data_IF_402024498094
#
_entry.id   IF_402024498094
#
_cell.length_a   1.000
_cell.length_b   1.000
_cell.length_c   1.000
_cell.angle_alpha   90.00
_cell.angle_beta   90.00
_cell.angle_gamma   90.00
#
_symmetry.space_group_name_H-M   'P 1'
#
loop_
_entity.id
_entity.type
_entity.pdbx_description
1 polymer ?
#
# COMPACT_ATOMS: atom_id res chain seq x y z
N UNK A 1 67.42 -15.56 -16.68
CA UNK A 1 67.19 -15.72 -17.88
C UNK A 1 65.38 -15.28 -18.28
N UNK A 2 65.40 -13.88 -18.60
CA UNK A 2 63.90 -13.33 -19.10
C UNK A 2 63.52 -14.21 -20.31
N UNK A 3 62.15 -14.45 -20.26
CA UNK A 3 61.15 -15.39 -21.03
C UNK A 3 60.81 -14.53 -22.11
N UNK A 4 61.56 -13.81 -23.07
CA UNK A 4 61.00 -13.05 -24.16
C UNK A 4 59.90 -13.66 -25.03
N UNK A 5 59.05 -13.96 -24.77
CA UNK A 5 57.92 -14.17 -25.90
C UNK A 5 56.75 -12.56 -25.84
N UNK A 6 56.26 -12.31 -27.16
CA UNK A 6 55.50 -11.39 -27.22
C UNK A 6 54.20 -11.52 -26.75
N UNK A 7 53.89 -11.02 -24.98
CA UNK A 7 52.42 -10.91 -24.87
C UNK A 7 51.55 -9.97 -25.20
N UNK A 8 51.42 -10.27 -26.35
CA UNK A 8 50.61 -9.38 -27.20
C UNK A 8 48.82 -9.99 -26.87
N UNK A 9 48.41 -9.02 -26.35
CA UNK A 9 46.72 -9.34 -26.10
C UNK A 9 46.19 -9.25 -27.03
N UNK A 10 45.25 -10.42 -27.84
CA UNK A 10 44.62 -10.80 -28.53
C UNK A 10 43.32 -9.32 -28.99
N UNK A 11 43.47 -8.88 -30.21
CA UNK A 11 42.28 -7.43 -30.43
C UNK A 11 40.92 -8.63 -31.10
N UNK A 12 40.39 -8.14 -29.40
CA UNK A 12 39.14 -8.79 -30.24
C UNK A 12 38.56 -8.84 -30.94
N UNK A 13 38.21 -9.80 -31.81
CA UNK A 13 37.83 -9.90 -33.09
C UNK A 13 35.93 -9.67 -33.17
N UNK A 14 35.70 -8.46 -33.92
CA UNK A 14 34.27 -7.84 -33.91
C UNK A 14 33.55 -9.28 -33.84
N UNK A 15 32.33 -9.21 -33.05
CA UNK A 15 31.24 -10.34 -33.26
C UNK A 15 30.60 -10.41 -34.31
N UNK A 16 30.51 -10.89 -35.84
CA UNK A 16 29.64 -10.94 -36.53
C UNK A 16 27.75 -10.93 -36.15
N UNK A 17 26.98 -10.16 -36.02
CA UNK A 17 25.79 -10.80 -35.78
C UNK A 17 25.44 -11.12 -37.56
N UNK A 18 24.59 -12.49 -37.16
CA UNK A 18 24.41 -13.68 -37.99
C UNK A 18 24.99 -14.53 -38.07
N UNK A 19 24.34 -15.72 -39.03
CA UNK A 19 24.93 -16.93 -39.21
C UNK A 19 25.92 -16.97 -39.77
N UNK A 20 27.24 -17.66 -38.75
CA UNK A 20 28.24 -17.75 -38.90
C UNK A 20 28.78 -18.87 -40.28
N UNK A 21 27.81 -19.78 -40.60
CA UNK A 21 28.14 -20.80 -41.71
C UNK A 21 27.98 -20.38 -42.98
N UNK A 22 28.59 -20.35 -43.65
CA UNK A 22 29.06 -19.78 -45.25
C UNK A 22 27.51 -20.07 -46.40
N UNK A 23 27.86 -21.36 -45.86
CA UNK A 23 26.51 -21.97 -46.93
C UNK A 23 24.83 -21.82 -46.48
N UNK A 24 25.18 -21.72 -44.51
CA UNK A 24 23.42 -21.69 -44.52
C UNK A 24 23.09 -20.06 -44.05
N UNK A 25 24.06 -19.12 -44.42
CA UNK A 25 23.86 -17.63 -44.55
C UNK A 25 23.27 -17.77 -45.98
N UNK A 26 23.96 -18.16 -47.00
CA UNK A 26 23.13 -18.35 -48.34
C UNK A 26 22.08 -18.88 -48.21
N UNK A 27 21.59 -19.96 -48.07
CA UNK A 27 20.15 -20.39 -47.89
C UNK A 27 19.12 -19.85 -47.33
N UNK A 28 19.44 -18.75 -46.14
CA UNK A 28 18.53 -18.11 -45.55
C UNK A 28 18.31 -16.65 -46.79
N UNK A 29 20.11 -16.21 -47.19
CA UNK A 29 19.65 -15.29 -48.13
C UNK A 29 18.45 -15.60 -49.43
N UNK A 30 18.90 -16.74 -49.98
CA UNK A 30 17.77 -17.58 -51.60
C UNK A 30 16.54 -17.84 -50.70
N UNK A 31 16.43 -17.89 -49.19
CA UNK A 31 14.91 -18.19 -48.88
C UNK A 31 14.45 -17.04 -48.90
N UNK A 32 14.69 -16.35 -48.37
CA UNK A 32 14.09 -14.69 -47.99
C UNK A 32 13.84 -14.08 -49.21
N UNK A 33 14.73 -14.35 -50.77
CA UNK A 33 14.60 -13.42 -51.97
C UNK A 33 13.18 -14.14 -52.72
N UNK A 34 13.40 -15.55 -52.61
CA UNK A 34 12.54 -16.86 -53.18
C UNK A 34 11.23 -16.26 -53.62
N UNK A 35 10.42 -15.59 -52.11
CA UNK A 35 9.23 -15.00 -52.36
C UNK A 35 8.91 -13.56 -52.85
N UNK A 36 10.14 -12.79 -52.84
CA UNK A 36 10.10 -11.63 -53.09
C UNK A 36 10.11 -11.22 -54.92
N UNK A 37 11.04 -12.05 -55.70
CA UNK A 37 11.18 -11.61 -56.98
C UNK A 37 9.57 -12.12 -57.89
N UNK A 38 8.57 -11.39 -58.85
CA UNK A 38 7.69 -11.32 -59.17
C UNK A 38 8.40 -12.46 -60.92
N UNK A 39 9.29 -13.38 -60.51
CA UNK A 39 9.37 -14.57 -61.99
C UNK A 39 7.54 -14.73 -61.96
N UNK A 40 7.93 -14.85 -64.08
CA UNK A 40 6.78 -15.37 -64.35
C UNK A 40 6.42 -17.30 -63.89
N UNK A 41 5.16 -16.95 -63.86
CA UNK A 41 4.78 -18.36 -63.49
C UNK A 41 5.30 -19.55 -64.16
N UNK A 42 5.76 -20.74 -63.05
CA UNK A 42 6.37 -22.29 -64.13
C UNK A 42 5.54 -22.48 -64.89
N UNK A 43 4.19 -22.59 -64.70
CA UNK A 43 3.62 -23.08 -65.63
C UNK A 43 2.47 -22.60 -66.33
N UNK A 44 2.19 -22.04 -67.17
CA UNK A 44 1.36 -21.34 -68.37
C UNK A 44 -0.32 -21.57 -68.15
N UNK A 45 -0.41 -22.97 -68.13
CA UNK A 45 -1.95 -23.41 -67.38
C UNK A 45 -2.42 -23.70 -65.88
N UNK A 46 -1.63 -23.14 -65.05
CA UNK A 46 -1.93 -23.51 -63.50
C UNK A 46 -2.15 -22.17 -62.90
N UNK A 47 -3.07 -21.93 -62.65
CA UNK A 47 -2.83 -20.77 -61.33
C UNK A 47 -2.79 -21.22 -60.11
N UNK A 48 -1.29 -20.79 -60.10
CA UNK A 48 -1.08 -20.93 -58.39
C UNK A 48 -1.81 -20.61 -57.46
N UNK A 49 -2.07 -21.22 -56.34
CA UNK A 49 -2.65 -20.37 -55.43
C UNK A 49 -1.93 -19.13 -54.62
N UNK A 50 -2.38 -18.11 -53.97
CA UNK A 50 -1.37 -17.27 -53.03
C UNK A 50 -0.24 -17.87 -52.25
N UNK A 51 0.84 -17.02 -52.05
CA UNK A 51 1.49 -17.56 -51.31
C UNK A 51 1.54 -17.55 -49.43
N UNK A 52 0.33 -16.62 -49.65
CA UNK A 52 -0.38 -16.14 -48.06
C UNK A 52 -1.22 -17.28 -47.81
N UNK A 53 -2.19 -18.00 -49.31
CA UNK A 53 -2.67 -18.78 -48.74
C UNK A 53 -2.25 -20.25 -48.56
N UNK A 54 -1.25 -20.40 -48.99
CA UNK A 54 -0.09 -21.86 -49.43
C UNK A 54 0.29 -21.86 -47.68
N UNK A 55 0.97 -20.74 -47.12
CA UNK A 55 1.48 -20.53 -45.30
C UNK A 55 0.18 -21.14 -44.67
N UNK A 56 -0.99 -20.63 -45.02
CA UNK A 56 -2.45 -20.65 -44.11
C UNK A 56 -2.68 -21.92 -43.97
N UNK A 57 -2.49 -22.66 -44.75
CA UNK A 57 -3.13 -24.38 -45.50
C UNK A 57 -1.92 -25.10 -44.82
N UNK A 58 -0.75 -24.64 -44.41
CA UNK A 58 1.16 -25.60 -43.90
C UNK A 58 0.57 -25.15 -42.07
N UNK A 59 -0.08 -23.99 -41.71
CA UNK A 59 0.16 -23.85 -40.24
C UNK A 59 -1.53 -24.78 -39.72
N UNK A 60 -2.16 -25.03 -40.79
CA UNK A 60 -3.97 -25.49 -40.69
C UNK A 60 -2.79 -26.98 -40.19
N UNK A 61 -2.53 -27.29 -41.60
CA UNK A 61 -1.87 -28.90 -41.69
C UNK A 61 -1.09 -29.42 -40.50
N UNK A 62 -0.10 -28.62 -39.70
CA UNK A 62 0.47 -28.53 -39.01
C UNK A 62 -0.14 -28.53 -36.73
N UNK A 63 -0.97 -27.61 -37.12
CA UNK A 63 -1.95 -28.01 -36.16
C UNK A 63 -2.67 -28.82 -36.11
N UNK A 64 -3.44 -29.39 -37.12
CA UNK A 64 -3.60 -30.64 -37.06
C UNK A 64 -3.24 -31.85 -36.74
N UNK A 65 -1.64 -32.33 -37.34
CA UNK A 65 -0.80 -32.89 -37.14
C UNK A 65 0.21 -32.96 -35.70
N UNK A 66 0.36 -32.06 -35.36
CA UNK A 66 0.95 -32.08 -34.30
C UNK A 66 -0.41 -31.95 -32.89
N UNK A 67 -0.30 -33.36 -32.79
CA UNK A 67 -1.02 -34.03 -31.43
C UNK A 67 -0.76 -33.62 -30.15
N UNK A 68 0.65 -32.84 -30.42
CA UNK A 68 1.11 -32.23 -28.76
C UNK A 68 0.79 -30.84 -28.46
N UNK A 69 0.11 -30.11 -29.16
CA UNK A 69 -0.36 -28.62 -29.36
C UNK A 69 -1.53 -28.45 -28.42
N UNK A 70 -2.05 -29.59 -27.51
CA UNK A 70 -2.58 -28.88 -26.60
C UNK A 70 -1.97 -27.63 -25.69
N UNK A 71 -2.73 -26.36 -25.97
CA UNK A 71 -2.01 -25.16 -25.11
C UNK A 71 -2.59 -25.67 -23.24
N UNK A 72 -1.18 -26.20 -22.93
CA UNK A 72 -1.38 -25.79 -21.56
C UNK A 72 -1.90 -24.60 -21.16
N UNK A 73 -2.93 -24.60 -20.67
CA UNK A 73 -2.80 -22.72 -20.17
C UNK A 73 -2.08 -22.99 -18.29
N UNK A 74 -0.71 -22.12 -18.60
CA UNK A 74 0.22 -22.10 -17.53
C UNK A 74 -1.01 -21.22 -16.81
N UNK A 75 -0.32 -21.99 -15.88
CA UNK A 75 -0.70 -21.53 -14.58
C UNK A 75 -0.01 -20.06 -13.86
N UNK A 76 -1.17 -19.00 -13.63
CA UNK A 76 -0.77 -17.80 -13.06
C UNK A 76 0.59 -18.01 -12.22
N UNK A 77 1.48 -17.26 -12.71
CA UNK A 77 3.11 -16.83 -11.83
C UNK A 77 3.42 -15.71 -11.66
N UNK A 78 4.08 -15.30 -10.73
CA UNK A 78 4.49 -14.01 -10.06
C UNK A 78 6.12 -13.90 -9.68
N UNK A 79 6.82 -13.44 -10.38
CA UNK A 79 8.21 -13.54 -9.94
C UNK A 79 8.60 -12.26 -8.77
N UNK A 80 8.60 -12.56 -7.21
CA UNK A 80 9.38 -12.08 -6.51
C UNK A 80 10.57 -11.99 -6.48
N UNK A 81 11.35 -10.88 -6.70
CA UNK A 81 13.00 -11.10 -6.95
C UNK A 81 13.35 -12.27 -7.32
N UNK A 82 14.28 -13.39 -6.62
CA UNK A 82 14.74 -14.22 -7.23
C UNK A 82 13.59 -15.56 -7.07
N UNK A 83 12.61 -15.58 -6.35
CA UNK A 83 11.59 -16.96 -6.44
C UNK A 83 10.48 -16.42 -7.48
N UNK A 84 9.98 -17.30 -7.69
CA UNK A 84 8.71 -17.81 -8.85
C UNK A 84 7.61 -18.50 -7.69
N UNK A 85 6.90 -17.55 -7.77
CA UNK A 85 5.44 -17.56 -7.26
C UNK A 85 4.35 -18.44 -8.27
N UNK A 86 4.33 -19.85 -7.75
CA UNK A 86 3.20 -19.74 -8.88
C UNK A 86 1.99 -20.58 -8.12
N UNK A 87 0.58 -20.37 -8.65
CA UNK A 87 -0.57 -20.27 -8.22
C UNK A 87 -0.63 -22.06 -8.00
N UNK A 88 -1.14 -22.44 -6.85
CA UNK A 88 -1.74 -23.83 -6.49
C UNK A 88 -2.78 -24.33 -7.05
N UNK A 89 -3.11 -25.86 -7.44
CA UNK A 89 -4.15 -26.07 -8.03
C UNK A 89 -5.83 -26.11 -7.56
N UNK A 90 -5.51 -25.95 -6.20
CA UNK A 90 -7.33 -25.79 -5.57
C UNK A 90 -7.38 -24.26 -5.18
N UNK A 91 -6.18 -23.12 -4.92
CA UNK A 91 -6.09 -22.28 -4.51
C UNK A 91 -7.05 -20.77 -5.17
N UNK A 92 -7.59 -19.95 -4.25
CA UNK A 92 -7.97 -18.83 -5.19
C UNK A 92 -7.33 -17.97 -5.52
N UNK A 93 -7.76 -17.04 -6.30
CA UNK A 93 -7.12 -16.39 -7.26
C UNK A 93 -6.55 -15.15 -5.86
N UNK A 94 -7.04 -14.77 -5.11
CA UNK A 94 -7.10 -13.90 -3.88
C UNK A 94 -6.89 -14.52 -3.13
N UNK A 95 -6.64 -15.47 -2.55
CA UNK A 95 -5.18 -16.17 -1.48
C UNK A 95 -4.23 -16.47 -2.19
N UNK A 96 -4.03 -16.31 -3.67
CA UNK A 96 -2.54 -16.49 -4.31
C UNK A 96 -2.05 -15.45 -4.49
N UNK A 97 -3.11 -14.24 -4.70
CA UNK A 97 -2.38 -12.91 -4.58
C UNK A 97 -1.99 -12.47 -3.03
N UNK A 98 -2.76 -12.81 -2.03
CA UNK A 98 -2.37 -12.38 -0.97
C UNK A 98 -1.06 -13.51 -0.15
N UNK A 99 -0.69 -14.43 -0.65
CA UNK A 99 0.68 -15.57 -0.55
C UNK A 99 1.61 -14.68 -0.92
N UNK A 100 1.31 -14.00 -2.20
CA UNK A 100 2.25 -13.51 -2.99
C UNK A 100 2.72 -11.98 -2.57
N UNK A 101 2.05 -11.52 -1.72
CA UNK A 101 2.18 -9.89 -1.50
C UNK A 101 2.67 -10.16 0.39
N UNK A 102 2.29 -11.50 1.07
CA UNK A 102 2.92 -12.09 2.16
C UNK A 102 4.17 -12.22 2.26
N UNK A 103 4.68 -13.00 0.90
CA UNK A 103 6.23 -13.32 0.69
C UNK A 103 6.78 -12.03 -0.02
N UNK A 104 6.06 -11.06 -0.13
CA UNK A 104 6.87 -9.69 -0.56
C UNK A 104 7.12 -8.60 0.49
N UNK A 105 6.88 -9.19 1.63
CA UNK A 105 6.33 -8.14 2.78
C UNK A 105 7.47 -8.97 3.48
N UNK A 106 8.16 -10.13 3.63
CA UNK A 106 8.51 -10.71 4.25
C UNK A 106 10.01 -10.68 3.88
N UNK A 107 10.23 -10.74 2.15
CA UNK A 107 11.18 -9.90 1.37
C UNK A 107 12.13 -8.56 1.56
N UNK A 108 11.10 -7.64 2.07
CA UNK A 108 11.43 -6.62 2.16
C UNK A 108 11.87 -6.14 3.86
N UNK A 109 11.16 -7.19 4.65
CA UNK A 109 11.70 -7.12 6.13
C UNK A 109 13.13 -7.79 6.30
N UNK A 110 13.40 -8.71 5.65
CA UNK A 110 14.92 -9.31 5.80
C UNK A 110 15.99 -8.34 5.05
N UNK A 111 15.39 -7.44 3.62
CA UNK A 111 16.36 -6.50 3.38
C UNK A 111 16.76 -5.79 4.65
N UNK A 112 15.58 -5.00 4.84
CA UNK A 112 15.50 -3.96 5.77
C UNK A 112 16.78 -4.52 7.45
N UNK A 113 16.70 -5.50 7.51
CA UNK A 113 16.97 -6.62 8.50
C UNK A 113 18.67 -6.57 7.98
N UNK A 114 18.80 -7.30 6.68
CA UNK A 114 19.99 -7.10 6.08
C UNK A 114 20.90 -5.85 6.45
N UNK A 115 20.56 -4.48 5.97
CA UNK A 115 21.02 -3.06 5.75
C UNK A 115 21.21 -2.94 7.45
N UNK A 116 20.37 -3.60 8.12
CA UNK A 116 20.73 -2.50 9.77
C UNK A 116 21.94 -3.14 10.35
N UNK A 117 21.43 -4.94 10.18
CA UNK A 117 23.24 -5.99 10.58
C UNK A 117 23.85 -5.85 9.73
N UNK A 118 24.16 -5.32 8.04
CA UNK A 118 25.55 -5.24 6.93
C UNK A 118 25.17 -7.09 6.92
N UNK A 119 24.03 -7.43 6.79
CA UNK A 119 24.56 -9.00 6.27
C UNK A 119 23.26 -9.40 5.35
N UNK A 120 23.24 -10.71 4.42
CA UNK A 120 22.94 -10.76 3.17
C UNK A 120 21.96 -11.89 3.78
N UNK A 121 20.30 -11.71 3.81
CA UNK A 121 19.69 -13.35 4.04
C UNK A 121 19.42 -13.81 2.70
N UNK A 122 19.70 -15.39 2.72
CA UNK A 122 20.10 -16.14 1.84
C UNK A 122 18.85 -17.04 2.18
N UNK A 123 17.74 -17.12 0.82
CA UNK A 123 16.56 -18.23 1.35
C UNK A 123 16.93 -19.34 0.54
N UNK A 124 17.17 -20.56 0.47
CA UNK A 124 16.82 -21.39 -0.24
C UNK A 124 15.25 -21.97 -0.28
N UNK A 125 15.08 -22.20 -1.97
CA UNK A 125 13.79 -22.53 -2.44
C UNK A 125 13.44 -23.76 -1.82
N UNK A 126 13.86 -24.39 -1.93
CA UNK A 126 13.84 -26.02 -1.96
C UNK A 126 13.49 -26.45 -0.63
N UNK A 127 14.75 -25.95 0.35
CA UNK A 127 14.96 -26.68 1.47
C UNK A 127 13.72 -25.78 2.76
N UNK A 128 14.20 -24.21 2.24
CA UNK A 128 13.40 -23.23 2.97
C UNK A 128 14.70 -22.59 4.01
N UNK A 129 15.79 -23.40 3.97
CA UNK A 129 16.95 -22.93 5.14
C UNK A 129 17.78 -21.73 4.48
N UNK A 130 17.50 -20.88 5.50
CA UNK A 130 18.22 -19.44 5.95
C UNK A 130 19.19 -19.46 5.96
N UNK A 131 20.77 -19.04 5.41
CA UNK A 131 21.55 -18.37 5.38
C UNK A 131 22.36 -17.25 5.44
N UNK A 132 22.98 -17.02 6.61
CA UNK A 132 23.30 -15.52 7.36
C UNK A 132 24.47 -15.25 6.44
N UNK A 133 25.04 -14.38 5.70
CA UNK A 133 26.53 -13.80 4.98
C UNK A 133 26.58 -12.63 5.42
N UNK A 134 27.85 -12.49 5.46
CA UNK A 134 27.97 -10.69 5.53
C UNK A 134 28.04 -9.85 4.61
N UNK A 135 27.61 -9.06 4.27
CA UNK A 135 27.08 -8.08 3.13
C UNK A 135 28.59 -7.87 2.68
N UNK A 136 28.97 -8.22 1.66
CA UNK A 136 29.51 -7.07 0.71
C UNK A 136 29.41 -6.33 0.87
N UNK A 137 30.08 -4.36 1.10
CA UNK A 137 29.99 -3.36 1.50
C UNK A 137 29.39 -2.97 -0.59
N UNK A 138 28.49 -1.98 -0.73
CA UNK A 138 28.37 -1.80 -2.42
C UNK A 138 29.78 -0.85 -2.25
N UNK A 139 29.89 -0.15 -3.91
CA UNK A 139 30.76 0.51 -4.34
C UNK A 139 30.36 2.27 -3.63
N UNK A 140 29.09 1.98 -3.33
CA UNK A 140 28.16 3.75 -3.13
C UNK A 140 28.54 3.75 -1.34
N UNK A 141 28.11 2.36 -0.75
CA UNK A 141 28.71 2.44 0.93
C UNK A 141 30.15 2.72 1.13
N UNK A 142 30.94 2.36 -0.03
CA UNK A 142 32.50 2.23 0.49
C UNK A 142 32.62 3.64 0.11
N UNK A 143 32.00 4.13 -0.81
CA UNK A 143 32.63 5.73 -0.96
C UNK A 143 31.78 6.66 0.39
N UNK A 144 30.94 6.07 0.83
CA UNK A 144 30.06 6.80 2.00
C UNK A 144 30.81 6.67 3.02
N UNK A 145 31.46 5.54 3.39
CA UNK A 145 32.54 5.34 4.05
C UNK A 145 34.35 6.21 4.14
N UNK A 146 34.06 6.03 2.88
CA UNK A 146 35.55 6.78 2.64
C UNK A 146 35.45 8.75 2.79
N UNK A 147 34.08 9.12 2.22
CA UNK A 147 33.72 9.83 2.25
C UNK A 147 33.26 10.64 4.12
N UNK A 148 33.39 9.61 4.82
CA UNK A 148 33.19 9.64 6.23
C UNK A 148 34.33 9.39 7.24
N UNK A 149 34.81 8.86 6.44
CA UNK A 149 36.42 8.98 6.96
C UNK A 149 37.60 10.20 6.96
N UNK A 150 37.65 10.68 5.35
CA UNK A 150 37.71 11.60 4.88
C UNK A 150 37.40 13.11 5.70
N UNK A 151 36.24 12.94 5.93
CA UNK A 151 35.30 14.32 6.85
C UNK A 151 35.59 13.80 8.09
N UNK A 152 36.00 12.53 8.84
CA UNK A 152 36.61 12.80 10.46
C UNK A 152 38.36 12.39 10.24
N UNK A 153 39.01 12.63 9.37
CA UNK A 153 40.24 12.56 9.35
C UNK A 153 40.61 14.25 8.88
N UNK A 154 39.51 15.12 8.54
CA UNK A 154 39.91 16.45 8.43
C UNK A 154 40.58 16.88 7.23
N UNK A 155 40.98 16.06 6.26
CA UNK A 155 41.61 16.08 5.11
C UNK A 155 40.66 16.71 4.24
N UNK A 156 39.35 17.12 4.36
CA UNK A 156 38.73 18.00 3.30
C UNK A 156 38.71 19.39 4.02
N UNK A 157 39.48 19.88 4.47
CA UNK A 157 39.52 21.15 5.13
C UNK A 157 38.75 22.19 4.58
N UNK A 158 38.06 22.96 5.10
CA UNK A 158 36.53 23.96 5.42
C UNK A 158 35.16 22.92 4.50
N UNK A 159 35.56 21.99 4.18
CA UNK A 159 33.90 21.51 3.70
C UNK A 159 33.26 20.27 4.55
N UNK A 160 34.47 19.60 5.33
CA UNK A 160 34.04 18.92 6.19
C UNK A 160 33.39 18.91 7.67
N UNK A 161 34.04 20.44 8.11
CA UNK A 161 32.97 21.17 9.06
C UNK A 161 31.60 21.37 8.95
N UNK A 162 31.00 21.83 7.91
CA UNK A 162 30.09 22.11 7.31
C UNK A 162 29.10 20.63 7.71
N UNK A 163 29.60 20.20 7.16
CA UNK A 163 28.80 18.73 6.59
C UNK A 163 28.73 17.68 8.20
N UNK A 164 29.68 17.63 8.80
CA UNK A 164 29.98 17.52 10.62
C UNK A 164 28.65 17.97 11.39
N UNK A 165 28.24 19.38 10.99
CA UNK A 165 27.36 19.63 11.20
C UNK A 165 25.54 19.23 10.90
N UNK A 166 26.06 19.32 9.85
CA UNK A 166 25.11 18.56 8.57
C UNK A 166 24.56 17.00 9.14
N UNK A 167 25.39 16.31 9.32
CA UNK A 167 25.23 15.08 10.20
C UNK A 167 25.33 14.41 11.15
N UNK A 168 25.34 15.48 12.44
CA UNK A 168 24.56 15.45 13.19
C UNK A 168 23.46 15.51 13.05
N UNK A 169 23.10 14.41 13.15
CA UNK A 169 21.07 14.77 12.86
C UNK A 169 20.98 15.75 13.90
N UNK A 170 20.20 16.86 13.27
CA UNK A 170 19.35 17.81 13.36
C UNK A 170 18.39 17.16 13.90
N UNK A 171 18.52 16.81 15.57
CA UNK A 171 17.15 16.09 15.94
C UNK A 171 16.48 17.26 15.71
N UNK A 172 14.76 16.82 14.50
CA UNK A 172 14.08 17.73 14.21
C UNK A 172 13.78 18.56 15.52
N UNK A 173 13.50 20.37 15.19
CA UNK A 173 13.24 20.60 15.78
C UNK A 173 11.71 20.90 16.81
N UNK A 174 11.22 20.73 17.88
CA UNK A 174 9.96 20.91 18.46
C UNK A 174 9.08 21.03 17.07
N UNK A 175 9.04 22.69 16.65
CA UNK A 175 8.29 22.78 15.67
C UNK A 175 8.39 22.17 14.27
N UNK A 176 9.47 21.66 13.86
CA UNK A 176 9.47 20.56 13.19
C UNK A 176 8.96 19.47 12.80
N UNK A 177 8.86 18.71 13.77
CA UNK A 177 8.45 17.56 14.73
C UNK A 177 6.45 17.54 14.63
N UNK A 178 6.33 18.93 14.92
CA UNK A 178 4.73 19.03 14.84
C UNK A 178 4.61 19.45 13.71
N UNK A 179 5.31 20.26 12.80
CA UNK A 179 4.83 20.33 10.98
C UNK A 179 4.47 18.86 10.55
N UNK A 180 6.11 18.19 10.39
CA UNK A 180 5.71 16.43 10.50
C UNK A 180 4.89 15.68 10.44
N UNK A 181 3.89 16.32 11.83
CA UNK A 181 3.00 15.21 12.32
C UNK A 181 1.21 16.34 11.90
N UNK A 182 1.50 17.22 11.67
CA UNK A 182 0.19 18.04 10.88
C UNK A 182 0.53 17.16 8.73
N UNK A 183 2.06 17.32 8.52
CA UNK A 183 1.82 16.78 7.28
C UNK A 183 1.27 15.28 7.05
N UNK A 184 1.41 14.33 8.15
CA UNK A 184 1.04 13.18 7.82
C UNK A 184 -0.41 13.12 8.38
N UNK A 185 -1.19 13.91 9.06
CA UNK A 185 -2.45 13.95 9.53
C UNK A 185 -3.05 14.54 8.11
N UNK A 186 -2.73 15.32 7.31
CA UNK A 186 -3.08 15.67 6.23
C UNK A 186 -3.15 14.82 5.30
N UNK A 187 -2.08 14.17 5.15
CA UNK A 187 -1.80 12.63 4.49
C UNK A 187 -2.67 12.05 4.79
N UNK A 188 -3.42 11.92 5.62
CA UNK A 188 -4.19 10.47 6.24
C UNK A 188 -5.71 10.90 5.78
N UNK A 189 -6.08 12.46 5.96
CA UNK A 189 -7.52 13.04 5.81
C UNK A 189 -7.32 13.07 4.07
N UNK A 190 -6.47 13.46 3.47
CA UNK A 190 -6.04 13.40 1.42
C UNK A 190 -6.52 12.08 0.98
N UNK A 191 -5.90 10.80 1.54
CA UNK A 191 -6.07 9.36 1.29
C UNK A 191 -7.53 9.01 1.89
N UNK A 192 -8.08 9.21 2.91
CA UNK A 192 -9.43 9.41 3.62
C UNK A 192 -10.29 9.48 2.80
N UNK A 193 -10.12 10.97 1.89
CA UNK A 193 -10.90 11.82 0.86
C UNK A 193 -10.97 10.94 -0.70
N UNK A 194 -9.72 10.57 -0.85
CA UNK A 194 -9.23 9.85 -1.93
C UNK A 194 -10.57 8.09 -1.91
N UNK A 195 -10.61 7.18 -0.65
CA UNK A 195 -11.22 6.46 -0.55
C UNK A 195 -12.21 6.72 -0.50
N UNK A 196 -13.21 7.67 0.40
CA UNK A 196 -14.52 8.21 -0.33
C UNK A 196 -14.77 8.61 -1.48
N UNK A 197 -13.99 8.68 -2.42
CA UNK A 197 -14.07 9.10 -3.64
C UNK A 197 -14.48 8.05 -4.44
N UNK A 198 -13.22 6.93 -3.92
CA UNK A 198 -13.57 5.61 -5.07
C UNK A 198 -14.49 4.87 -4.38
N UNK A 199 -14.92 5.14 -3.13
CA UNK A 199 -16.27 4.32 -2.78
C UNK A 199 -17.80 5.29 -3.54
N UNK A 200 -17.50 6.95 -3.51
CA UNK A 200 -18.77 7.36 -4.37
C UNK A 200 -18.93 6.61 -6.06
N UNK A 201 -18.70 5.60 -6.17
CA UNK A 201 -18.98 4.70 -7.88
C UNK A 201 -19.97 4.66 -7.59
N UNK A 202 -20.62 5.55 -8.85
CA UNK A 202 -21.95 5.07 -9.24
C UNK A 202 -22.37 3.48 -9.74
N UNK A 203 -23.51 2.75 -9.14
CA UNK A 203 -23.75 1.86 -9.75
C UNK A 203 -24.42 2.05 -10.95
N UNK A 204 -24.16 0.88 -12.19
CA UNK A 204 -24.80 1.14 -13.00
C UNK A 204 -26.12 0.22 -13.31
N UNK A 205 -27.12 0.27 -12.71
CA UNK A 205 -28.28 -0.50 -12.89
C UNK A 205 -28.90 -0.69 -13.68
N UNK A 206 -29.15 -2.26 -14.62
CA UNK A 206 -29.81 -1.75 -16.10
C UNK A 206 -31.24 -2.39 -15.55
N UNK A 207 -32.10 -1.56 -16.87
CA UNK A 207 -33.64 -1.93 -16.69
C UNK A 207 -33.92 -3.06 -16.41
N UNK A 208 -34.69 -3.27 -15.43
CA UNK A 208 -35.24 -4.69 -15.03
C UNK A 208 -34.29 -5.49 -13.95
N UNK A 209 -33.27 -4.86 -13.34
CA UNK A 209 -32.40 -5.07 -12.45
C UNK A 209 -33.59 -5.31 -10.88
N UNK A 210 -34.23 -6.03 -10.48
CA UNK A 210 -34.53 -5.47 -8.99
C UNK A 210 -33.34 -5.46 -8.14
N UNK A 211 -32.87 -3.89 -7.37
CA UNK A 211 -32.30 -3.84 -5.94
C UNK A 211 -32.82 -4.04 -5.19
N UNK A 212 -31.37 -4.83 -4.44
CA UNK A 212 -32.20 -4.77 -2.96
C UNK A 212 -32.14 -3.62 -2.24
N UNK A 213 -33.38 -3.42 -1.45
CA UNK A 213 -33.65 -2.26 -0.65
C UNK A 213 -32.56 -2.01 0.69
N UNK A 214 -32.45 -0.75 0.85
CA UNK A 214 -31.51 -0.50 2.38
C UNK A 214 -32.03 -1.62 3.25
N UNK A 215 -31.08 -2.05 4.35
CA UNK A 215 -30.94 -2.68 5.02
C UNK A 215 -32.17 -1.78 6.24
N UNK A 216 -33.23 -2.94 6.58
CA UNK A 216 -34.04 -2.12 7.95
C UNK A 216 -33.22 -2.27 9.15
N UNK A 217 -33.60 -0.87 9.68
CA UNK A 217 -32.96 -0.71 11.16
C UNK A 217 -34.19 -1.30 11.70
N UNK A 218 -34.55 -2.53 12.50
CA UNK A 218 -35.42 -3.09 12.94
C UNK A 218 -34.55 -2.90 14.61
N UNK A 219 -33.41 -1.98 14.87
CA UNK A 219 -33.52 -1.47 16.49
C UNK A 219 -33.96 0.11 16.14
N UNK A 220 -34.27 0.67 17.23
CA UNK A 220 -34.45 1.77 17.31
C UNK A 220 -33.12 2.55 18.37
N UNK A 221 -32.82 3.70 17.59
CA UNK A 221 -31.73 4.27 18.66
C UNK A 221 -32.49 5.02 19.73
N UNK A 222 -30.78 5.32 20.19
CA UNK A 222 -30.80 4.96 21.71
C UNK A 222 -31.28 5.59 22.78
N UNK A 223 -32.18 6.85 22.27
CA UNK A 223 -32.78 7.88 22.99
C UNK A 223 -34.08 7.82 22.36
N UNK A 224 -34.48 7.02 20.96
CA UNK A 224 -36.45 7.06 20.79
C UNK A 224 -36.67 6.55 22.17
N UNK A 225 -38.20 7.49 22.46
CA UNK A 225 -39.01 7.37 23.61
C UNK A 225 -39.72 6.09 23.10
N UNK A 226 -40.01 4.93 23.76
CA UNK A 226 -41.06 4.05 23.40
C UNK A 226 -42.21 3.98 23.42
N UNK A 227 -42.74 5.53 23.22
CA UNK A 227 -43.95 5.96 22.94
C UNK A 227 -44.41 5.04 21.73
N UNK A 228 -45.52 4.29 21.59
CA UNK A 228 -45.95 3.59 20.84
C UNK A 228 -47.55 4.73 20.24
N UNK A 229 -46.85 5.80 19.06
CA UNK A 229 -47.30 6.83 18.92
C UNK A 229 -48.99 7.63 19.58
N UNK A 230 -49.60 8.18 19.00
CA UNK A 230 -50.67 8.17 19.98
C UNK A 230 -50.91 7.52 21.04
N UNK A 231 -51.07 7.76 22.32
CA UNK A 231 -51.53 6.69 23.40
C UNK A 231 -53.11 6.17 22.92
N UNK A 232 -53.14 4.63 22.63
CA UNK A 232 -53.85 3.45 22.32
C UNK A 232 -54.92 3.70 23.54
N UNK A 233 -56.10 4.06 23.14
CA UNK A 233 -57.47 4.56 24.52
C UNK A 233 -57.80 2.65 24.75
N UNK A 234 -56.89 2.47 25.64
CA UNK A 234 -56.91 1.21 26.56
C UNK A 234 -55.62 0.72 27.08
N UNK A 235 -54.44 1.15 26.89
CA UNK A 235 -53.96 0.98 28.22
C UNK A 235 -53.55 1.62 29.61
N UNK A 236 -54.56 2.70 29.76
CA UNK A 236 -54.74 2.68 30.97
C UNK A 236 -55.38 2.00 32.35
N UNK A 237 -54.94 1.49 33.43
CA UNK A 237 -55.08 0.82 34.38
C UNK A 237 -56.81 1.55 34.77
N UNK A 238 -57.53 1.28 34.46
CA UNK A 238 -58.85 1.00 35.44
C UNK A 238 -58.96 1.00 36.86
N UNK A 239 -59.82 2.03 37.50
CA UNK A 239 -59.88 1.84 39.00
C UNK A 239 -60.50 0.82 39.33
N UNK A 240 -60.95 -0.02 38.88
CA UNK A 240 -61.32 -1.15 39.12
C UNK A 240 -59.88 -2.68 39.24
N UNK A 241 -59.26 -2.20 38.04
CA UNK A 241 -58.07 -3.22 38.64
C UNK A 241 -57.16 -3.15 39.70
N UNK A 242 -57.67 -1.79 40.34
CA UNK A 242 -57.09 -2.05 41.83
C UNK A 242 -57.53 -1.89 42.97
N UNK A 243 -59.06 -2.10 42.69
CA UNK A 243 -59.84 -3.29 43.71
C UNK A 243 -59.84 -4.72 43.43
N UNK A 244 -59.61 -5.09 42.52
CA UNK A 244 -59.43 -6.43 41.90
C UNK A 244 -58.14 -7.17 42.67
N UNK A 245 -57.16 -6.69 42.02
CA UNK A 245 -55.49 -7.04 43.10
C UNK A 245 -55.16 -6.77 44.24
N UNK A 246 -55.68 -7.09 45.25
CA UNK A 246 -54.93 -6.58 46.67
C UNK A 246 -53.34 -6.31 46.22
N UNK A 247 -52.98 -5.36 47.04
CA UNK A 247 -51.78 -4.42 47.05
C UNK A 247 -50.41 -5.98 47.15
N UNK A 248 -49.33 -6.49 46.53
CA UNK A 248 -48.65 -7.12 46.59
C UNK A 248 -47.32 -6.59 46.11
N UNK A 249 -47.50 -5.12 46.59
CA UNK A 249 -45.51 -5.08 46.83
C UNK A 249 -45.39 -4.93 47.87
N UNK A 250 -43.93 -4.93 48.05
CA UNK A 250 -42.69 -5.21 49.27
C UNK A 250 -42.63 -6.65 49.31
N UNK A 251 -41.60 -7.29 48.68
CA UNK A 251 -40.83 -7.88 49.70
C UNK A 251 -39.52 -7.85 48.48
N UNK A 252 -38.24 -7.55 49.03
CA UNK A 252 -36.98 -7.70 48.73
C UNK A 252 -36.29 -8.88 48.68
N UNK A 253 -35.35 -8.65 47.08
CA UNK A 253 -33.99 -8.91 47.46
C UNK A 253 -33.26 -9.29 46.63
N UNK A 254 -32.03 -8.97 46.67
CA UNK A 254 -30.70 -9.26 45.23
C UNK A 254 -30.66 -10.23 44.63
N UNK A 255 -30.16 -10.09 43.54
CA UNK A 255 -29.02 -11.20 42.87
C UNK A 255 -28.07 -10.36 41.98
N UNK A 256 -27.08 -10.03 41.81
CA UNK A 256 -25.72 -9.18 41.33
C UNK A 256 -25.12 -10.56 40.65
N UNK A 257 -24.94 -10.41 38.90
CA UNK A 257 -23.52 -10.40 38.85
C UNK A 257 -23.62 -10.15 37.50
N UNK A 258 -22.28 -9.92 36.55
CA UNK A 258 -21.66 -8.77 36.32
C UNK A 258 -21.61 -8.24 35.29
N UNK A 259 -21.16 -7.39 34.51
CA UNK A 259 -20.89 -6.79 33.27
C UNK A 259 -20.15 -5.03 33.74
N UNK A 260 -19.35 -4.84 33.72
CA UNK A 260 -18.68 -3.71 33.54
C UNK A 260 -18.82 -3.03 32.22
N UNK A 261 -19.69 -1.96 32.53
CA UNK A 261 -20.02 -0.56 31.80
C UNK A 261 -20.17 0.47 31.84
N UNK A 262 -19.29 1.43 32.10
CA UNK A 262 -18.91 2.50 33.18
C UNK A 262 -20.54 3.67 32.84
N UNK A 263 -21.43 3.74 33.62
CA UNK A 263 -21.72 4.99 33.99
C UNK A 263 -21.23 6.43 33.42
N UNK A 264 -22.17 6.89 32.41
CA UNK A 264 -21.83 8.28 32.07
C UNK A 264 -21.69 9.02 33.13
N UNK A 265 -20.40 9.75 33.84
CA UNK A 265 -20.11 10.58 35.19
C UNK A 265 -21.13 11.94 34.37
N UNK A 266 -22.45 12.07 35.93
CA UNK A 266 -22.82 13.58 35.80
C UNK A 266 -21.64 14.71 35.65
N UNK A 267 -22.03 15.42 34.70
CA UNK A 267 -21.36 16.45 34.43
C UNK A 267 -21.41 17.70 35.69
N UNK A 268 -20.71 17.42 36.80
CA UNK A 268 -20.35 18.35 37.93
C UNK A 268 -20.49 19.35 36.98
N UNK A 269 -20.92 20.68 37.70
CA UNK A 269 -20.69 22.09 37.26
C UNK A 269 -19.35 22.19 37.77
N UNK A 270 -18.07 22.72 37.20
CA UNK A 270 -16.93 23.19 38.01
C UNK A 270 -17.06 24.35 38.41
N UNK A 271 -17.10 24.57 39.32
CA UNK A 271 -16.94 26.45 40.07
C UNK A 271 -16.25 26.95 39.82
N UNK A 272 -15.86 27.96 39.08
CA UNK A 272 -14.63 29.01 38.61
C UNK A 272 -14.28 29.92 39.40
N UNK A 273 -14.65 29.73 40.57
CA UNK A 273 -14.20 30.56 41.81
C UNK A 273 -13.58 30.38 42.45
N UNK A 274 -12.37 31.15 42.50
CA UNK A 274 -11.39 30.59 43.16
C UNK A 274 -9.92 30.79 42.43
N UNK A 275 -8.85 30.23 43.26
CA UNK A 275 -7.20 30.07 42.98
C UNK A 275 -7.35 29.14 41.76
N UNK A 276 -6.67 29.57 40.24
CA UNK A 276 -6.58 28.74 38.74
C UNK A 276 -5.76 27.54 38.85
N UNK A 277 -5.16 27.38 39.89
CA UNK A 277 -3.99 26.22 40.24
C UNK A 277 -4.89 25.31 41.28
N UNK A 278 -6.45 24.96 41.68
CA UNK A 278 -7.26 24.37 42.35
C UNK A 278 -7.61 23.42 40.92
N UNK A 279 -8.05 24.27 39.90
CA UNK A 279 -9.17 23.96 38.49
C UNK A 279 -8.28 22.69 38.10
N UNK A 280 -9.26 22.04 37.13
CA UNK A 280 -8.31 20.44 36.50
C UNK A 280 -7.21 20.86 35.34
N UNK A 281 -6.51 20.28 35.09
CA UNK A 281 -5.77 20.90 34.27
C UNK A 281 -6.32 21.50 32.82
N UNK A 282 -7.22 20.42 32.56
CA UNK A 282 -8.20 20.78 31.48
C UNK A 282 -8.48 22.01 31.17
N UNK A 283 -9.56 22.29 32.14
CA UNK A 283 -10.01 23.66 32.48
C UNK A 283 -8.80 25.14 32.69
N UNK A 284 -8.16 24.58 33.17
CA UNK A 284 -7.18 25.84 33.62
C UNK A 284 -6.56 25.56 31.85
N UNK A 285 -6.33 24.95 30.85
CA UNK A 285 -5.70 25.71 29.78
C UNK A 285 -6.68 26.14 28.76
N UNK A 286 -7.71 25.65 29.09
CA UNK A 286 -8.90 26.47 28.31
C UNK A 286 -9.31 28.28 28.44
N UNK A 287 -8.92 28.44 30.48
CA UNK A 287 -8.82 29.78 30.56
C UNK A 287 -7.57 30.63 30.00
N UNK A 288 -6.54 30.06 30.09
CA UNK A 288 -5.26 30.90 29.87
C UNK A 288 -5.30 30.69 27.80
N UNK A 289 -5.46 29.96 27.58
CA UNK A 289 -5.83 30.07 25.91
C UNK A 289 -7.06 31.39 26.05
N UNK A 290 -8.23 31.20 26.51
CA UNK A 290 -9.40 32.38 26.66
C UNK A 290 -8.64 34.17 26.61
N UNK A 291 -7.59 33.83 27.90
CA UNK A 291 -7.12 35.08 28.15
C UNK A 291 -6.06 35.93 27.19
N UNK A 292 -5.22 34.61 26.61
CA UNK A 292 -4.33 35.49 25.78
C UNK A 292 -5.03 35.64 24.52
N UNK A 293 -6.05 35.04 23.99
CA UNK A 293 -7.01 35.85 22.69
C UNK A 293 -7.30 36.89 23.23
N UNK A 294 -7.97 37.00 24.15
CA UNK A 294 -8.55 38.63 24.92
C UNK A 294 -7.43 39.50 24.48
N UNK A 295 -6.02 39.01 25.38
CA UNK A 295 -5.00 40.44 25.38
C UNK A 295 -4.65 40.39 23.64
N UNK A 296 -4.68 39.84 22.80
CA UNK A 296 -4.33 39.58 21.42
C UNK A 296 -5.25 40.62 21.08
N UNK A 297 -6.62 40.44 20.97
CA UNK A 297 -7.78 41.58 20.59
C UNK A 297 -7.33 42.83 21.02
N UNK A 298 -7.31 42.77 22.41
CA UNK A 298 -6.90 43.90 22.99
C UNK A 298 -5.98 44.78 22.45
N UNK A 299 -4.86 44.04 21.87
CA UNK A 299 -3.49 44.63 21.14
C UNK A 299 -3.76 44.80 20.17
N UNK A 300 -5.15 44.22 19.64
CA UNK A 300 -5.23 44.71 17.84
C UNK A 300 -6.10 45.86 17.88
N UNK A 301 -7.10 45.95 18.99
CA UNK A 301 -7.61 47.27 19.37
C UNK A 301 -7.08 48.44 19.42
N UNK A 302 -5.70 47.75 20.63
CA UNK A 302 -5.46 49.66 20.69
C UNK A 302 -4.55 49.70 19.72
N UNK A 303 -3.70 48.98 18.95
CA UNK A 303 -3.06 48.86 17.36
C UNK A 303 -3.19 49.65 16.55
N UNK A 304 -4.69 49.48 16.62
CA UNK A 304 -5.99 50.22 15.86
C UNK A 304 -6.19 51.46 15.95
N UNK A 305 -6.47 51.83 17.18
CA UNK A 305 -6.60 53.37 17.60
C UNK A 305 -5.75 53.56 17.98
N UNK A 306 -4.01 53.53 17.61
CA UNK A 306 -3.07 54.23 17.77
C UNK A 306 -2.74 54.57 16.19
N UNK A 307 -3.00 53.51 15.10
CA UNK A 307 -3.49 54.03 14.05
C UNK A 307 -4.49 54.74 12.95
N UNK A 308 -5.23 55.19 13.79
CA UNK A 308 -6.26 55.97 13.93
C UNK A 308 -6.12 57.78 13.80
N UNK A 309 -5.12 57.72 15.20
CA UNK A 309 -4.62 58.86 15.24
C UNK A 309 -3.04 59.86 14.05
#
# INVERSE_FOLDING_TARGET
MGRFGPTKRKIPVPKRHGVRDPLKRLAEKEAAIKDKINNPPKEHDVQEVSNSFKRFIQLKEKANNDAGYTRQRDRPKISIGKTVVQKQAKETESSFLLRATTMQKEREAEVNFGVKYGVEVERDEVTGAIHIRKRKGTEVDAMLKKRLRNAKAGKDGKKGAKFREETKAKKLTLSEKRAKKKEKELEKKRREEDLLLREYQYDKVEFGEVVKGPPTLNTLPRRADKQNGAARPGSKRLLLHAMIEPQADEADDQQQTPSKKAKPAVTTKIDLKGKRKNLPVATRMKIEREQQNVIEMYRQLKKSAQSKK
#
